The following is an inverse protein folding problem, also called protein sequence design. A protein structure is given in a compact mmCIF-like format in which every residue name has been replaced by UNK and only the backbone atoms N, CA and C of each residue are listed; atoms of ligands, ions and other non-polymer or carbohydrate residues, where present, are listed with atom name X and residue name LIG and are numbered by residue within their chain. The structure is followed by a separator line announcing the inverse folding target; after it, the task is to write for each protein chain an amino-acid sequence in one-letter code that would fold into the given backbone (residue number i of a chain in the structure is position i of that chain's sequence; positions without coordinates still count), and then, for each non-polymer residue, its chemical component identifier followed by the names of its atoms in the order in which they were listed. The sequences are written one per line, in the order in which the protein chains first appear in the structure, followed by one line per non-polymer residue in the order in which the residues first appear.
data_IF_263131221643
#
_entry.id   IF_263131221643
#
_cell.length_a   1.000
_cell.length_b   1.000
_cell.length_c   1.000
_cell.angle_alpha   90.00
_cell.angle_beta   90.00
_cell.angle_gamma   90.00
#
_symmetry.space_group_name_H-M   'P 1'
#
loop_
_entity.id
_entity.type
_entity.pdbx_description
1 polymer ?
#
# COMPACT_ATOMS: atom_id res chain seq x y z
N UNK A 1 9.92 8.85 9.99
CA UNK A 1 8.06 9.34 9.69
C UNK A 1 7.86 10.80 9.53
N UNK A 2 7.66 11.02 8.93
CA UNK A 2 7.70 12.89 8.48
C UNK A 2 6.39 12.80 8.95
N UNK A 3 5.69 13.56 9.87
CA UNK A 3 4.17 14.23 9.53
C UNK A 3 4.16 14.52 8.20
N UNK A 4 4.96 15.39 8.13
CA UNK A 4 4.26 16.59 6.76
C UNK A 4 4.27 15.41 5.28
N UNK A 5 5.52 14.67 5.65
CA UNK A 5 5.04 13.32 4.27
C UNK A 5 4.32 12.37 4.74
N UNK A 6 3.78 11.78 5.93
CA UNK A 6 2.32 11.27 6.08
C UNK A 6 1.27 12.00 5.41
N UNK A 7 0.53 13.27 5.53
CA UNK A 7 -0.27 14.48 5.10
C UNK A 7 -0.28 14.36 3.84
N UNK A 8 1.03 14.95 2.87
CA UNK A 8 1.01 14.74 1.72
C UNK A 8 0.83 13.68 1.47
N UNK A 9 1.38 12.36 1.76
CA UNK A 9 0.70 11.10 1.37
C UNK A 9 -0.90 10.41 1.06
N UNK A 10 -1.70 10.73 1.97
CA UNK A 10 -2.58 11.04 2.14
C UNK A 10 -3.59 12.00 1.06
N UNK A 11 -3.26 13.31 1.05
CA UNK A 11 -3.71 13.91 -0.12
C UNK A 11 -3.20 13.04 -1.93
N UNK A 12 -2.30 12.83 -1.99
CA UNK A 12 -1.64 11.94 -2.92
C UNK A 12 -2.43 10.49 -3.67
N UNK A 13 -2.70 10.17 -2.53
CA UNK A 13 -3.13 8.97 -2.81
C UNK A 13 -4.26 8.68 -3.41
N UNK A 14 -5.44 9.41 -3.40
CA UNK A 14 -6.93 9.63 -4.06
C UNK A 14 -6.72 10.25 -5.30
N UNK A 15 -5.85 11.49 -5.31
CA UNK A 15 -4.84 11.78 -7.20
C UNK A 15 -4.72 10.68 -8.16
N UNK A 16 -3.56 9.99 -7.28
CA UNK A 16 -2.49 8.70 -7.92
C UNK A 16 -4.02 7.53 -8.02
N UNK A 17 -4.85 7.46 -7.26
CA UNK A 17 -5.84 6.29 -7.48
C UNK A 17 -6.63 6.53 -8.46
N UNK A 18 -6.88 7.79 -8.78
CA UNK A 18 -8.20 8.43 -9.82
C UNK A 18 -7.41 8.44 -10.69
N UNK A 19 -6.25 8.97 -11.39
CA UNK A 19 -5.21 9.28 -12.38
C UNK A 19 -4.62 8.02 -12.98
N UNK A 20 -3.96 7.10 -12.17
CA UNK A 20 -3.41 6.03 -12.87
C UNK A 20 -4.40 4.38 -12.30
N UNK A 21 -5.23 4.77 -12.08
CA UNK A 21 -5.88 3.42 -11.00
C UNK A 21 -4.89 2.93 -9.72
N UNK A 22 -5.99 1.87 -8.60
CA UNK A 22 -5.54 1.89 -7.90
C UNK A 22 -4.03 0.69 -7.78
N UNK A 23 -3.74 -0.37 -9.29
CA UNK A 23 -2.47 -1.24 -9.24
C UNK A 23 -1.63 -0.21 -9.57
N UNK A 24 -1.12 0.67 -10.92
CA UNK A 24 -0.41 1.20 -11.60
C UNK A 24 -0.05 2.33 -10.75
N UNK A 25 -1.13 3.06 -10.05
CA UNK A 25 -0.59 4.05 -9.06
C UNK A 25 0.28 3.50 -7.70
N UNK A 26 0.44 2.04 -7.18
CA UNK A 26 1.36 1.11 -6.58
C UNK A 26 2.52 1.41 -7.08
N UNK A 27 2.74 0.85 -8.41
CA UNK A 27 3.40 0.32 -9.19
C UNK A 27 4.11 1.88 -9.91
N UNK A 28 4.09 2.54 -10.17
CA UNK A 28 4.37 4.05 -10.05
C UNK A 28 4.95 4.18 -9.01
N UNK A 29 4.52 4.68 -8.14
CA UNK A 29 4.78 5.09 -6.90
C UNK A 29 6.25 4.21 -6.28
N UNK A 30 5.94 2.96 -6.27
CA UNK A 30 6.93 2.17 -6.31
C UNK A 30 8.37 2.51 -7.45
N UNK A 31 8.15 2.59 -8.33
CA UNK A 31 9.48 2.68 -9.02
C UNK A 31 9.54 4.07 -8.88
N UNK A 32 8.95 4.80 -8.66
CA UNK A 32 9.72 6.22 -8.42
C UNK A 32 10.39 6.41 -6.81
N UNK A 33 9.78 5.60 -5.85
CA UNK A 33 10.39 5.45 -4.65
C UNK A 33 12.18 5.03 -4.92
N UNK A 34 11.55 3.57 -5.47
CA UNK A 34 13.34 2.76 -5.90
C UNK A 34 14.12 4.66 -6.04
N UNK A 35 14.54 5.68 -7.24
CA UNK A 35 14.92 6.42 -7.40
C UNK A 35 15.37 7.36 -6.50
N UNK A 36 13.95 7.67 -5.69
CA UNK A 36 14.59 8.44 -3.97
C UNK A 36 15.19 7.77 -3.46
N UNK A 37 14.79 6.94 -2.96
CA UNK A 37 16.02 6.08 -2.26
C UNK A 37 17.18 5.59 -1.93
N UNK A 38 17.61 5.34 -3.56
CA UNK A 38 19.01 5.26 -4.24
C UNK A 38 19.70 6.72 -4.03
N UNK A 39 18.73 7.90 -4.44
CA UNK A 39 19.41 8.96 -4.92
C UNK A 39 20.72 9.09 -3.50
N UNK A 40 20.05 9.64 -2.19
CA UNK A 40 21.71 10.21 -1.62
C UNK A 40 22.51 9.19 -1.46
N UNK A 41 22.32 7.56 -1.53
CA UNK A 41 23.59 7.05 -1.52
C UNK A 41 24.30 6.66 -2.39
N UNK A 42 23.77 6.57 -4.06
CA UNK A 42 24.22 6.81 -5.29
C UNK A 42 25.08 8.68 -5.15
N UNK A 43 24.92 9.60 -5.12
CA UNK A 43 25.67 10.91 -4.95
C UNK A 43 26.98 10.61 -4.01
N UNK A 44 26.26 9.69 -2.70
CA UNK A 44 27.60 9.47 -1.90
C UNK A 44 28.75 8.22 -2.74
N UNK A 45 28.03 7.01 -3.21
CA UNK A 45 29.14 6.45 -4.30
C UNK A 45 29.82 6.98 -5.31
N UNK A 46 29.01 8.30 -5.54
CA UNK A 46 29.70 9.08 -7.19
C UNK A 46 30.92 10.53 -6.30
N UNK A 47 31.16 10.56 -5.26
CA UNK A 47 31.55 11.44 -4.61
C UNK A 47 30.42 13.12 -5.04
N UNK A 48 29.77 13.25 -4.95
CA UNK A 48 28.46 13.81 -5.22
C UNK A 48 28.13 14.41 -4.35
N UNK A 49 28.26 13.94 -3.33
CA UNK A 49 27.16 14.26 -2.14
C UNK A 49 27.70 15.56 -1.05
N UNK A 50 27.14 16.29 -0.68
CA UNK A 50 27.22 17.66 0.26
C UNK A 50 28.11 16.69 1.76
N UNK A 51 29.07 17.47 1.87
CA UNK A 51 30.01 16.92 3.04
C UNK A 51 29.66 16.41 4.09
N UNK A 52 30.30 15.98 4.95
CA UNK A 52 29.65 15.77 6.20
C UNK A 52 29.69 17.14 6.93
N UNK A 53 28.54 16.99 8.13
CA UNK A 53 27.77 17.85 9.16
C UNK A 53 27.36 19.39 8.09
N UNK A 54 27.46 19.19 6.96
CA UNK A 54 26.51 20.64 5.90
C UNK A 54 25.02 20.31 5.88
N UNK A 55 24.64 21.97 6.67
CA UNK A 55 23.12 22.14 6.24
C UNK A 55 22.49 21.29 4.95
N UNK A 56 23.71 21.19 3.68
CA UNK A 56 22.91 20.98 2.26
C UNK A 56 22.64 19.75 2.84
N UNK A 57 23.87 18.56 3.26
CA UNK A 57 23.33 17.20 3.57
C UNK A 57 22.11 16.87 4.49
N UNK A 58 22.10 17.55 5.19
CA UNK A 58 20.49 17.55 6.00
C UNK A 58 19.20 18.11 5.05
N UNK A 59 19.40 19.07 4.47
CA UNK A 59 17.93 19.04 3.54
C UNK A 59 17.93 18.03 2.38
N UNK A 60 19.15 17.51 1.86
CA UNK A 60 19.28 16.51 1.15
C UNK A 60 18.66 14.94 1.50
N UNK A 61 19.11 14.20 2.88
CA UNK A 61 18.47 13.87 3.27
C UNK A 61 16.82 13.84 4.26
N UNK A 62 16.84 15.25 5.24
CA UNK A 62 15.43 15.68 5.18
C UNK A 62 14.34 15.23 3.95
N UNK A 63 14.45 16.27 3.19
CA UNK A 63 14.24 15.91 1.88
C UNK A 63 13.46 14.88 1.46
N UNK A 64 14.41 13.61 1.17
CA UNK A 64 14.07 12.53 0.86
C UNK A 64 13.14 11.70 2.08
N UNK A 65 13.62 12.09 3.26
CA UNK A 65 12.51 11.29 4.31
C UNK A 65 11.50 11.55 4.27
N UNK A 66 11.13 13.02 3.66
CA UNK A 66 9.64 13.69 3.32
C UNK A 66 8.57 13.14 2.49
N UNK A 67 9.64 12.94 1.12
CA UNK A 67 9.19 12.40 -0.07
C UNK A 67 8.88 10.91 0.11
N UNK A 68 9.38 10.32 0.96
CA UNK A 68 9.48 9.01 1.10
C UNK A 68 8.72 8.51 1.76
N UNK A 69 8.13 9.18 2.87
CA UNK A 69 6.90 9.84 3.81
C UNK A 69 6.11 9.33 3.42
N UNK A 70 5.71 10.36 2.52
CA UNK A 70 4.50 10.54 1.25
C UNK A 70 4.33 9.50 0.31
N UNK A 71 5.22 8.89 -0.13
CA UNK A 71 5.34 7.50 -0.98
C UNK A 71 4.62 6.37 -0.67
N UNK A 72 5.16 6.25 1.04
CA UNK A 72 4.86 5.00 1.86
C UNK A 72 3.37 5.18 2.45
N UNK A 73 2.64 6.47 2.50
CA UNK A 73 1.34 6.50 3.21
C UNK A 73 0.53 6.69 2.02
N UNK A 74 0.84 7.08 1.01
CA UNK A 74 0.00 7.09 -0.50
C UNK A 74 -0.23 5.37 -0.58
N UNK A 75 0.82 4.60 -0.63
CA UNK A 75 0.91 3.26 -1.21
C UNK A 75 0.22 2.77 -0.24
N UNK A 76 0.34 2.92 1.81
CA UNK A 76 -0.53 2.70 2.16
C UNK A 76 -1.60 2.24 2.32
N UNK A 77 -2.44 3.91 1.43
CA UNK A 77 -3.95 4.17 1.38
C UNK A 77 -4.41 3.01 0.33
N UNK A 78 -3.58 3.31 -0.43
CA UNK A 78 -3.98 2.24 -2.21
C UNK A 78 -4.00 0.89 -1.53
N UNK A 79 -2.72 -0.05 -1.41
CA UNK A 79 -3.23 -1.02 -1.11
C UNK A 79 -4.26 -1.92 -0.15
N UNK A 80 -4.38 -0.69 0.89
CA UNK A 80 -5.71 -1.21 1.99
C UNK A 80 -6.68 -1.37 1.32
N UNK A 81 -7.20 -0.21 0.30
CA UNK A 81 -8.07 -0.09 -0.62
C UNK A 81 -8.13 -1.08 -1.60
N UNK A 82 -6.90 -2.01 -2.45
CA UNK A 82 -6.58 -3.01 -3.20
C UNK A 82 -7.18 -4.51 -1.99
N UNK A 83 -6.84 -4.16 -0.89
CA UNK A 83 -6.84 -5.45 0.05
C UNK A 83 -8.21 -5.31 0.19
N UNK A 84 -9.20 -4.33 0.41
CA UNK A 84 -10.72 -4.46 0.74
C UNK A 84 -11.22 -4.63 -0.55
N UNK A 85 -10.78 -4.42 -1.65
CA UNK A 85 -11.89 -4.86 -3.27
C UNK A 85 -11.46 -6.54 -3.13
N UNK A 86 -10.84 -7.04 -2.82
CA UNK A 86 -9.97 -8.77 -3.11
C UNK A 86 -11.42 -9.09 -1.37
N UNK A 87 -11.44 -8.24 -0.45
CA UNK A 87 -12.12 -8.70 0.36
C UNK A 87 -13.38 -8.78 -0.08
N UNK A 88 -14.10 -7.98 -0.69
CA UNK A 88 -15.41 -8.04 -1.32
C UNK A 88 -15.54 -8.96 -2.74
N UNK A 89 -14.91 -8.91 -3.21
CA UNK A 89 -14.83 -9.61 -4.39
C UNK A 89 -14.90 -11.34 -3.26
N UNK A 90 -14.29 -12.15 -2.68
CA UNK A 90 -14.39 -12.88 -2.08
C UNK A 90 -15.45 -13.06 -0.94
N UNK A 91 -16.02 -12.21 -0.38
CA UNK A 91 -17.59 -12.21 -0.08
C UNK A 91 -18.49 -12.13 -1.11
N UNK A 92 -18.35 -12.10 -2.08
CA UNK A 92 -19.48 -12.13 -3.64
C UNK A 92 -19.42 -13.39 -3.91
N UNK A 93 -18.53 -14.08 -3.71
CA UNK A 93 -18.68 -16.04 -3.86
C UNK A 93 -18.80 -16.51 -3.14
N UNK A 94 -18.44 -16.49 -1.87
CA UNK A 94 -18.56 -17.09 -0.58
C UNK A 94 -19.63 -16.95 0.54
N UNK A 95 -20.20 -15.80 0.10
CA UNK A 95 -21.39 -15.53 1.11
C UNK A 95 -21.05 -15.90 2.55
N UNK A 96 -20.06 -15.25 3.25
CA UNK A 96 -19.54 -15.02 3.95
C UNK A 96 -18.26 -14.43 4.18
N UNK A 97 -19.06 -13.07 5.32
CA UNK A 97 -18.14 -11.69 5.70
C UNK A 97 -17.24 -12.49 6.73
N UNK A 98 -16.16 -12.87 6.38
CA UNK A 98 -14.87 -13.14 7.06
C UNK A 98 -14.06 -11.77 7.78
N UNK A 99 -14.62 -10.58 8.36
CA UNK A 99 -13.48 -9.52 8.25
C UNK A 99 -12.39 -9.84 9.96
N UNK A 100 -13.17 -10.28 10.77
CA UNK A 100 -11.53 -10.88 11.29
C UNK A 100 -10.94 -11.76 11.63
N UNK A 101 -11.12 -12.79 10.45
CA UNK A 101 -9.87 -13.27 9.48
C UNK A 101 -8.72 -12.40 8.86
N UNK A 102 -9.14 -11.85 8.20
CA UNK A 102 -8.73 -10.26 7.11
C UNK A 102 -7.86 -9.85 8.41
N UNK A 103 -8.41 -8.91 9.07
CA UNK A 103 -7.94 -8.05 9.95
C UNK A 103 -6.78 -8.91 10.81
N UNK A 104 -7.12 -10.35 11.29
CA UNK A 104 -5.72 -11.00 12.21
C UNK A 104 -4.71 -11.52 11.00
N UNK A 105 -4.75 -11.64 9.86
CA UNK A 105 -4.24 -11.96 8.77
C UNK A 105 -3.10 -10.49 8.50
N UNK A 106 -3.93 -9.48 8.16
CA UNK A 106 -3.16 -8.16 7.84
C UNK A 106 -2.53 -7.93 8.93
N UNK A 107 -2.81 -8.33 10.35
CA UNK A 107 -2.00 -7.81 11.50
C UNK A 107 -0.51 -8.89 11.49
N UNK A 108 -1.05 -9.93 11.18
CA UNK A 108 0.49 -11.04 11.18
C UNK A 108 1.01 -10.59 10.28
N UNK A 109 0.83 -10.54 8.66
CA UNK A 109 1.82 -10.04 7.76
C UNK A 109 2.63 -9.32 7.95
N UNK A 110 2.20 -8.10 8.98
CA UNK A 110 2.71 -6.93 9.79
C UNK A 110 3.92 -6.88 10.11
N UNK A 111 3.59 -8.24 11.36
CA UNK A 111 4.64 -8.65 11.95
C UNK A 111 5.70 -9.68 10.73
N UNK A 112 5.49 -10.38 10.27
CA UNK A 112 6.19 -10.96 9.43
C UNK A 112 6.92 -9.96 8.32
N UNK A 113 6.31 -8.99 7.72
CA UNK A 113 7.56 -8.19 7.47
C UNK A 113 8.66 -7.33 7.91
N UNK A 114 7.89 -7.07 9.01
CA UNK A 114 8.84 -6.15 10.01
C UNK A 114 9.82 -6.71 10.82
N UNK A 115 9.57 -8.17 11.17
CA UNK A 115 10.68 -9.20 11.40
C UNK A 115 12.14 -9.72 9.80
N UNK A 116 11.15 -9.78 8.65
CA UNK A 116 12.00 -9.74 7.34
C UNK A 116 12.43 -8.58 7.51
N UNK A 117 12.41 -7.67 7.35
CA UNK A 117 13.19 -6.37 7.14
C UNK A 117 14.16 -6.34 8.14
N UNK A 118 14.00 -6.54 9.33
CA UNK A 118 15.49 -6.52 10.19
C UNK A 118 16.22 -7.92 10.01
N UNK A 119 15.92 -8.61 9.32
CA UNK A 119 16.43 -9.82 9.19
C UNK A 119 17.46 -9.40 7.76
N UNK A 120 16.94 -9.28 6.78
CA UNK A 120 17.47 -8.77 5.62
C UNK A 120 18.55 -7.79 6.01
N UNK A 121 18.19 -6.33 6.64
CA UNK A 121 19.04 -5.32 6.91
C UNK A 121 19.96 -5.81 7.83
N UNK A 122 20.20 -6.54 8.91
CA UNK A 122 21.30 -7.77 9.88
C UNK A 122 22.32 -8.03 8.69
N UNK A 123 21.54 -9.24 8.09
CA UNK A 123 22.18 -10.08 6.65
C UNK A 123 23.31 -9.46 6.19
N UNK A 124 22.66 -7.97 5.44
CA UNK A 124 23.31 -7.25 4.63
C UNK A 124 24.54 -6.57 5.12
N UNK A 125 24.32 -6.32 6.32
CA UNK A 125 25.08 -5.86 7.55
C UNK A 125 26.78 -6.72 7.96
N UNK A 126 26.07 -8.23 8.02
CA UNK A 126 26.81 -9.24 8.11
C UNK A 126 27.60 -9.62 6.98
N UNK A 127 26.92 -9.71 5.84
CA UNK A 127 27.37 -10.07 4.95
C UNK A 127 28.87 -9.50 4.24
N UNK A 128 28.69 -7.88 4.32
CA UNK A 128 29.85 -6.83 4.47
C UNK A 128 30.68 -6.56 5.62
N UNK A 129 30.56 -7.55 6.37
CA UNK A 129 31.58 -7.60 7.58
C UNK A 129 31.61 -6.25 8.40
N UNK A 130 30.19 -5.36 8.65
CA UNK A 130 30.22 -4.22 9.06
C UNK A 130 30.57 -4.28 10.65
N UNK A 131 31.55 -3.51 10.96
CA UNK A 131 32.21 -3.29 12.53
C UNK A 131 31.05 -3.57 13.59
N UNK A 132 31.30 -4.23 14.66
CA UNK A 132 30.23 -4.64 15.94
C UNK A 132 30.33 -3.14 16.59
N UNK A 133 29.47 -2.50 17.26
CA UNK A 133 29.48 -1.02 17.66
C UNK A 133 30.63 -0.38 17.36
N UNK A 134 30.13 0.38 16.19
CA UNK A 134 31.11 1.23 15.60
C UNK A 134 30.19 2.56 16.08
N UNK A 135 31.88 3.10 16.03
CA UNK A 135 31.54 4.52 16.28
C UNK A 135 31.42 5.77 14.84
N UNK A 136 30.95 7.16 15.04
CA UNK A 136 30.76 7.63 13.87
C UNK A 136 32.27 7.94 13.41
N UNK A 137 32.77 7.46 12.23
CA UNK A 137 33.92 7.89 11.55
C UNK A 137 34.47 7.27 11.80
N UNK A 138 34.66 6.34 12.67
CA UNK A 138 35.66 4.67 12.88
C UNK A 138 35.41 3.46 11.78
N UNK A 139 34.16 3.51 11.09
CA UNK A 139 33.98 2.67 10.34
C UNK A 139 35.21 2.96 8.75
N UNK A 140 36.23 1.91 8.54
CA UNK A 140 36.54 2.23 7.29
C UNK A 140 36.20 2.41 5.91
N UNK A 141 36.27 3.56 4.99
CA UNK A 141 35.99 4.12 4.00
C UNK A 141 35.58 2.91 2.75
N UNK A 142 36.47 1.55 2.67
CA UNK A 142 35.98 0.68 1.69
C UNK A 142 33.99 -0.01 2.50
N UNK A 143 34.25 0.16 3.48
CA UNK A 143 33.34 -1.24 4.43
C UNK A 143 31.87 -0.01 4.50
N UNK A 144 31.90 1.27 4.05
CA UNK A 144 31.15 2.08 3.89
C UNK A 144 30.75 2.30 2.23
N UNK A 145 31.62 1.98 1.39
CA UNK A 145 31.53 1.70 -0.19
C UNK A 145 30.67 0.36 -0.54
N UNK A 146 31.07 -0.69 0.34
CA UNK A 146 30.80 -2.09 0.49
C UNK A 146 29.50 -1.75 0.79
N UNK A 147 29.00 -1.30 1.79
CA UNK A 147 27.17 -1.14 2.36
C UNK A 147 26.90 -0.31 1.18
N UNK A 148 27.04 0.81 0.61
CA UNK A 148 26.36 1.68 -0.18
C UNK A 148 26.27 0.61 -1.86
N UNK A 149 26.81 -0.21 -2.27
CA UNK A 149 27.09 -0.83 -2.92
C UNK A 149 26.05 -2.09 -2.85
N UNK A 150 26.32 -2.87 -1.29
CA UNK A 150 24.73 -3.89 -0.75
C UNK A 150 23.94 -3.43 -0.72
N UNK A 151 23.77 -1.78 -0.46
CA UNK A 151 21.86 -0.68 -0.46
C UNK A 151 21.14 -1.12 -1.77
N UNK A 152 22.05 -0.53 -2.27
CA UNK A 152 21.27 -0.38 -4.03
C UNK A 152 20.57 -1.42 -4.16
N UNK A 153 21.12 -2.10 -4.76
CA UNK A 153 20.53 -3.90 -5.19
C UNK A 153 19.57 -4.20 -4.15
N UNK A 154 19.94 -3.95 -2.88
CA UNK A 154 18.66 -4.59 -1.95
C UNK A 154 17.80 -3.91 -2.16
N UNK A 155 17.59 -2.73 -2.17
CA UNK A 155 16.25 -1.94 -2.47
C UNK A 155 15.88 -2.16 -3.79
N UNK A 156 16.51 -1.97 -5.09
CA UNK A 156 15.92 -2.19 -6.29
C UNK A 156 15.42 -3.35 -6.17
N UNK A 157 15.90 -4.94 -5.48
CA UNK A 157 15.41 -6.08 -5.22
C UNK A 157 13.74 -6.42 -4.63
N UNK A 158 14.11 -5.84 -3.82
CA UNK A 158 12.80 -5.57 -2.79
C UNK A 158 11.50 -4.94 -3.11
N UNK A 159 12.08 -3.66 -3.66
CA UNK A 159 10.49 -3.11 -4.64
C UNK A 159 10.23 -3.76 -5.85
N UNK A 160 11.40 -3.96 -6.61
CA UNK A 160 11.52 -4.82 -8.04
C UNK A 160 10.58 -6.06 -7.96
N UNK A 161 10.73 -7.09 -6.82
CA UNK A 161 9.75 -8.40 -6.36
C UNK A 161 8.32 -7.97 -6.39
N UNK A 162 8.33 -6.64 -5.42
CA UNK A 162 6.70 -6.22 -5.26
C UNK A 162 6.00 -5.44 -6.44
N UNK A 163 6.72 -4.84 -7.38
CA UNK A 163 6.35 -4.59 -8.64
C UNK A 163 5.65 -5.92 -9.51
N UNK A 164 6.89 -6.54 -9.74
CA UNK A 164 6.65 -8.04 -10.04
C UNK A 164 5.44 -8.45 -9.63
N UNK A 165 5.59 -8.94 -8.36
CA UNK A 165 4.52 -9.39 -7.96
C UNK A 165 2.55 -8.81 -8.00
N UNK A 166 2.92 -7.21 -7.86
CA UNK A 166 1.45 -6.23 -8.24
C UNK A 166 1.14 -6.54 -9.50
N UNK A 167 2.44 -6.76 -10.63
CA UNK A 167 2.02 -7.03 -12.15
C UNK A 167 1.38 -8.03 -12.40
N UNK A 168 1.97 -9.63 -11.36
CA UNK A 168 1.22 -10.70 -11.86
C UNK A 168 -0.69 -10.69 -10.87
N UNK A 169 -1.10 -9.54 -10.54
CA UNK A 169 -2.00 -9.24 -9.68
C UNK A 169 -3.38 -8.40 -10.98
N UNK A 170 -4.25 -10.02 -10.79
CA UNK A 170 -5.51 -9.58 -12.09
C UNK A 170 -6.29 -8.89 -11.75
N UNK A 171 -6.64 -8.31 -11.05
CA UNK A 171 -8.17 -7.89 -10.51
C UNK A 171 -7.97 -6.35 -11.09
N UNK A 172 -8.84 -6.38 -12.59
CA UNK A 172 -9.09 -5.71 -13.80
C UNK A 172 -9.72 -4.24 -13.05
N UNK A 173 -9.93 -3.52 -13.59
CA UNK A 173 -11.53 -2.52 -13.09
C UNK A 173 -12.20 -3.06 -13.69
N UNK A 174 -12.57 -3.72 -14.50
CA UNK A 174 -13.58 -4.38 -14.78
C UNK A 174 -14.46 -5.61 -14.00
N UNK A 175 -13.53 -6.25 -13.09
CA UNK A 175 -14.03 -7.17 -12.48
C UNK A 175 -14.30 -6.25 -11.11
N UNK A 176 -14.09 -5.55 -11.01
CA UNK A 176 -14.78 -4.78 -9.63
C UNK A 176 -16.07 -3.77 -10.10
N UNK A 177 -16.12 -3.60 -11.66
CA UNK A 177 -17.79 -2.29 -11.31
C UNK A 177 -18.30 -3.66 -11.40
N UNK A 178 -18.32 -5.00 -12.08
CA UNK A 178 -18.88 -5.80 -12.15
C UNK A 178 -19.47 -6.50 -10.93
N UNK A 179 -18.68 -6.85 -10.00
CA UNK A 179 -18.48 -6.70 -8.81
C UNK A 179 -19.81 -5.79 -7.75
N UNK A 180 -19.27 -4.80 -8.09
CA UNK A 180 -20.26 -3.55 -7.74
C UNK A 180 -21.97 -3.79 -7.92
N UNK A 181 -21.73 -3.95 -9.86
CA UNK A 181 -23.15 -4.09 -9.98
C UNK A 181 -24.21 -5.51 -9.51
N UNK A 182 -22.97 -6.23 -9.05
CA UNK A 182 -23.86 -7.51 -8.60
C UNK A 182 -24.11 -7.21 -6.79
N UNK A 183 -23.52 -7.05 -6.53
CA UNK A 183 -23.76 -6.27 -5.37
C UNK A 183 -25.16 -5.37 -4.66
N UNK A 184 -24.60 -4.35 -5.70
CA UNK A 184 -26.12 -3.36 -6.03
C UNK A 184 -27.08 -4.34 -6.06
N UNK A 185 -27.78 -5.18 -6.85
CA UNK A 185 -28.44 -5.66 -7.24
C UNK A 185 -28.94 -6.75 -5.98
N UNK A 186 -28.21 -7.30 -5.12
CA UNK A 186 -28.42 -8.35 -4.27
C UNK A 186 -28.97 -7.36 -3.25
N UNK A 187 -28.28 -5.86 -2.79
CA UNK A 187 -29.01 -5.19 -1.76
C UNK A 187 -29.95 -4.45 -2.00
N UNK A 188 -30.25 -4.48 -3.10
CA UNK A 188 -31.93 -3.96 -4.05
C UNK A 188 -33.04 -5.49 -3.66
N UNK A 189 -32.43 -6.49 -4.44
CA UNK A 189 -33.37 -7.64 -4.00
C UNK A 189 -33.64 -7.60 -2.40
N UNK A 190 -32.86 -7.86 -1.29
CA UNK A 190 -32.68 -7.57 0.25
C UNK A 190 -33.66 -6.78 0.08
N UNK A 191 -33.57 -5.40 -0.11
CA UNK A 191 -34.43 -3.99 0.66
C UNK A 191 -35.91 -4.19 -0.28
N UNK A 192 -36.16 -4.93 -1.35
CA UNK A 192 -37.02 -5.45 -1.91
C UNK A 192 -37.87 -6.63 -1.48
N UNK A 193 -37.45 -7.87 -0.62
CA UNK A 193 -37.65 -8.60 0.15
C UNK A 193 -38.22 -8.35 1.61
N UNK A 194 -37.52 -7.28 1.90
CA UNK A 194 -38.18 -6.71 3.55
C UNK A 194 -38.65 -6.00 3.32
N UNK A 195 -39.09 -4.92 2.46
CA UNK A 195 -39.95 -4.19 1.83
C UNK A 195 -41.24 -5.15 2.38
N UNK A 196 -41.39 -6.51 2.35
CA UNK A 196 -42.96 -7.02 2.08
C UNK A 196 -43.87 -6.74 0.90
N UNK A 197 -44.62 -7.65 0.72
CA UNK A 197 -46.07 -6.95 -0.15
C UNK A 197 -46.57 -6.61 0.95
N UNK A 198 -46.97 -5.10 0.20
CA UNK A 198 -48.24 -3.93 1.01
C UNK A 198 -49.19 -4.59 0.52
N UNK A 199 -50.22 -5.14 1.50
CA UNK A 199 -51.45 -5.14 1.64
C UNK A 199 -52.19 -4.08 1.22
N UNK A 200 -52.15 -5.07 -0.15
CA UNK A 200 -53.67 -4.27 -1.52
C UNK A 200 -55.12 -4.82 -0.60
N UNK A 201 -55.52 -3.06 -0.67
CA UNK A 201 -56.62 -2.65 -0.64
C UNK A 201 -57.55 -3.74 -0.58
N UNK A 202 -58.45 -4.29 0.70
CA UNK A 202 -59.29 -5.05 0.55
C UNK A 202 -60.41 -4.02 0.04
N UNK A 203 -61.13 -4.83 -1.24
CA UNK A 203 -62.09 -4.25 -2.13
C UNK A 203 -63.37 -4.56 -0.69
N UNK A 204 -64.30 -3.66 -0.33
CA UNK A 204 -65.56 -3.44 0.63
C UNK A 204 -66.53 -3.77 -0.66
N UNK A 205 -66.98 -5.13 -0.62
CA UNK A 205 -68.24 -5.35 -1.29
C UNK A 205 -69.63 -4.87 -0.68
N UNK A 206 -69.89 -3.70 -2.23
CA UNK A 206 -70.52 -2.93 -1.81
C UNK A 206 -72.28 -3.92 -1.95
N UNK A 207 -73.25 -4.01 -1.12
CA UNK A 207 -74.67 -4.49 -1.46
C UNK A 207 -75.50 -4.21 -2.00
N UNK A 208 -75.84 -4.87 -3.58
CA UNK A 208 -77.05 -4.10 -3.83
C UNK A 208 -78.18 -4.10 -3.22
N UNK A 209 -79.49 -3.09 -2.80
CA UNK A 209 -80.42 -2.83 -1.88
C UNK A 209 -81.28 -4.06 -2.34
N UNK A 210 -81.94 -4.53 -1.91
CA UNK A 210 -83.27 -5.29 -2.04
C UNK A 210 -84.41 -4.46 -1.01
N UNK A 211 -85.33 -4.05 -1.76
CA UNK A 211 -86.74 -3.48 -0.93
C UNK A 211 -87.41 -3.70 -0.26
#
# INVERSE_FOLDING_TARGET
MSVIGGFLGVLLAPIVGRTLGKKNGVIAVFATAIVVHITPVSLRLLDLAPENGTTALLWLLYGEEIINATFAAATGILLASIVADVVEDAEVKTGRRSEGLLLSANNLFRKVISGMGIFIATGVLAFIQFPEKAERGQVPPEVLQNLGLAYIPTIVGLYGIAIGLLLTYGISRARHEENLSILATRAAEQAAAEAGPGIGSGEIPTEPGRR
#
